data_IF_215119419813
#
_entry.id   IF_215119419813
#
_cell.length_a   1.000
_cell.length_b   1.000
_cell.length_c   1.000
_cell.angle_alpha   90.00
_cell.angle_beta   90.00
_cell.angle_gamma   90.00
#
_symmetry.space_group_name_H-M   'P 1'
#
loop_
_entity.id
_entity.type
_entity.pdbx_description
1 polymer ?
#
# COMPACT_ATOMS: atom_id res chain seq x y z
N UNK A 1 -1.24 -27.95 14.90
CA UNK A 1 -2.15 -27.82 13.67
C UNK A 1 -1.47 -27.05 12.83
N UNK A 2 -0.43 -25.71 13.02
CA UNK A 2 -0.21 -25.36 11.76
C UNK A 2 0.81 -25.93 11.30
N UNK A 3 1.65 -27.37 11.03
CA UNK A 3 2.52 -27.70 10.18
C UNK A 3 1.77 -28.59 9.54
N UNK A 4 0.64 -29.22 9.92
CA UNK A 4 -0.13 -30.18 9.06
C UNK A 4 -0.77 -29.76 7.90
N UNK A 5 -1.16 -27.98 8.11
CA UNK A 5 -1.77 -26.92 7.80
C UNK A 5 -0.82 -26.70 6.25
N UNK A 6 0.59 -26.30 6.86
CA UNK A 6 1.26 -25.85 6.06
C UNK A 6 1.67 -26.37 4.40
N UNK A 7 1.63 -28.09 4.97
CA UNK A 7 1.99 -29.35 4.27
C UNK A 7 0.93 -29.77 3.98
N UNK A 8 -0.01 -29.48 4.05
CA UNK A 8 -1.04 -30.05 3.55
C UNK A 8 -1.78 -28.95 2.20
N UNK A 9 -1.27 -27.73 2.75
CA UNK A 9 -1.56 -26.50 1.73
C UNK A 9 -1.26 -26.43 0.15
N UNK A 10 -2.35 -26.43 -0.61
CA UNK A 10 -2.18 -26.50 -2.32
C UNK A 10 -0.79 -25.19 -2.91
N UNK A 11 -0.33 -25.78 -3.88
CA UNK A 11 0.42 -25.05 -4.63
C UNK A 11 0.42 -23.13 -4.55
N UNK A 12 1.35 -22.62 -4.45
CA UNK A 12 1.19 -20.75 -4.15
C UNK A 12 1.94 -20.40 -4.42
N UNK A 13 2.62 -19.24 -5.03
CA UNK A 13 3.29 -18.37 -5.76
C UNK A 13 4.29 -18.05 -4.81
N UNK A 14 3.80 -17.14 -2.93
CA UNK A 14 4.90 -17.15 -2.12
C UNK A 14 5.13 -18.16 -1.65
N UNK A 15 4.97 -19.91 -1.85
CA UNK A 15 6.06 -20.85 -1.50
C UNK A 15 6.85 -20.68 -2.65
N UNK A 16 7.18 -20.22 -3.70
CA UNK A 16 8.30 -20.17 -4.37
C UNK A 16 8.84 -19.00 -4.90
N UNK A 17 8.39 -17.98 -4.26
CA UNK A 17 9.03 -16.64 -4.59
C UNK A 17 9.30 -15.59 -3.35
N UNK A 18 10.86 -15.30 -3.61
CA UNK A 18 11.33 -14.19 -2.61
C UNK A 18 11.39 -13.19 -3.03
N UNK A 19 11.02 -11.96 -2.08
CA UNK A 19 10.99 -10.95 -2.25
C UNK A 19 12.68 -10.24 -2.12
N UNK A 20 13.61 -9.53 -2.75
CA UNK A 20 14.59 -9.63 -2.99
C UNK A 20 14.67 -7.57 -2.33
N UNK A 21 15.41 -7.49 -1.36
CA UNK A 21 15.32 -5.62 -1.34
C UNK A 21 16.79 -4.89 -0.91
N UNK A 22 16.92 -3.76 -1.48
CA UNK A 22 18.63 -3.23 -1.19
C UNK A 22 19.33 -3.91 -2.44
N UNK A 23 18.87 -4.10 -3.22
CA UNK A 23 20.46 -4.41 -4.78
C UNK A 23 20.95 -3.44 -5.17
N UNK A 24 22.03 -3.42 -4.67
CA UNK A 24 23.27 -2.50 -5.07
C UNK A 24 23.30 -2.14 -6.51
N UNK A 25 23.00 -0.97 -6.38
CA UNK A 25 23.15 0.08 -8.06
C UNK A 25 24.78 -0.35 -8.01
N UNK A 26 24.99 -1.07 -9.54
CA UNK A 26 26.13 -0.77 -10.27
C UNK A 26 26.18 -0.36 -11.24
N UNK A 27 27.42 0.49 -11.47
CA UNK A 27 27.34 1.78 -12.84
C UNK A 27 27.44 0.93 -14.18
N UNK A 28 26.48 1.10 -15.19
CA UNK A 28 27.20 0.24 -16.13
C UNK A 28 26.24 -0.76 -16.09
N UNK A 29 25.54 -1.09 -15.32
CA UNK A 29 24.04 -2.66 -15.76
C UNK A 29 23.12 -1.98 -15.29
N UNK A 30 22.15 -2.99 -15.95
CA UNK A 30 20.50 -2.36 -15.25
C UNK A 30 20.50 -3.33 -13.95
N UNK A 31 19.39 -2.84 -13.80
CA UNK A 31 19.48 -3.51 -12.19
C UNK A 31 18.96 -4.32 -12.37
N UNK A 32 18.08 -5.14 -13.09
CA UNK A 32 17.32 -6.32 -13.29
C UNK A 32 18.49 -7.20 -13.99
N UNK A 33 19.36 -6.87 -14.74
CA UNK A 33 20.50 -8.05 -15.40
C UNK A 33 21.61 -8.27 -14.07
N UNK A 34 21.59 -7.11 -13.38
CA UNK A 34 22.31 -7.13 -12.43
C UNK A 34 21.57 -8.58 -11.00
N UNK A 35 20.32 -8.44 -10.69
CA UNK A 35 19.66 -9.27 -9.67
C UNK A 35 19.97 -11.11 -10.60
N UNK A 36 19.68 -11.16 -12.06
CA UNK A 36 19.46 -12.59 -12.50
C UNK A 36 20.80 -12.99 -13.01
N UNK A 37 21.86 -12.36 -12.80
CA UNK A 37 23.69 -12.93 -12.79
C UNK A 37 23.81 -13.06 -11.38
N UNK A 38 23.22 -12.59 -10.23
CA UNK A 38 23.70 -12.85 -8.98
C UNK A 38 22.97 -14.35 -8.60
N UNK A 39 21.52 -14.25 -9.16
CA UNK A 39 20.70 -15.81 -8.65
C UNK A 39 20.98 -16.56 -9.57
N UNK A 40 21.54 -16.33 -10.81
CA UNK A 40 22.04 -17.81 -11.76
C UNK A 40 23.45 -17.98 -11.46
N UNK A 41 23.93 -17.50 -10.91
CA UNK A 41 25.60 -17.39 -10.24
C UNK A 41 25.45 -18.49 -8.95
N UNK A 42 24.70 -17.96 -7.47
CA UNK A 42 24.69 -18.33 -6.64
C UNK A 42 23.62 -19.42 -6.38
N UNK A 43 22.78 -19.35 -7.15
CA UNK A 43 21.45 -20.67 -7.28
C UNK A 43 21.06 -21.32 -8.54
N UNK A 44 22.25 -21.83 -9.09
CA UNK A 44 22.13 -21.84 -10.57
C UNK A 44 21.28 -23.18 -10.56
N UNK A 45 21.07 -24.00 -9.86
CA UNK A 45 19.66 -24.97 -10.05
C UNK A 45 18.63 -24.63 -9.90
N UNK A 46 18.43 -23.82 -9.33
CA UNK A 46 17.05 -23.46 -8.19
C UNK A 46 16.94 -22.56 -8.81
N UNK A 47 17.07 -21.18 -9.13
CA UNK A 47 16.53 -20.24 -9.91
C UNK A 47 15.78 -20.36 -11.07
N UNK A 48 14.66 -19.80 -11.12
CA UNK A 48 13.38 -19.95 -12.79
C UNK A 48 13.70 -17.99 -12.95
N UNK A 49 13.17 -17.37 -12.84
CA UNK A 49 12.71 -16.13 -12.74
C UNK A 49 13.03 -15.11 -12.01
N UNK A 50 12.83 -13.95 -12.27
CA UNK A 50 12.92 -12.43 -11.65
C UNK A 50 11.59 -11.42 -12.02
N UNK A 51 10.89 -10.69 -11.32
CA UNK A 51 10.43 -9.75 -11.64
C UNK A 51 10.59 -8.16 -10.92
N UNK A 52 11.29 -7.18 -11.48
CA UNK A 52 11.66 -6.23 -11.47
C UNK A 52 10.63 -5.46 -10.90
N UNK A 53 10.56 -4.66 -9.78
CA UNK A 53 9.28 -3.86 -9.28
C UNK A 53 9.31 -2.37 -9.65
N UNK A 54 8.82 -1.77 -10.20
CA UNK A 54 8.55 -0.26 -10.53
C UNK A 54 8.02 0.58 -9.98
N UNK A 55 8.75 1.86 -9.55
CA UNK A 55 8.15 2.95 -8.85
C UNK A 55 6.11 3.37 -10.05
N UNK A 56 5.15 2.64 -9.65
CA UNK A 56 4.05 2.93 -10.21
C UNK A 56 3.47 3.80 -9.51
N UNK A 57 3.49 4.53 -8.58
CA UNK A 57 2.97 5.18 -7.03
C UNK A 57 1.64 6.13 -7.91
N UNK A 58 2.54 6.84 -8.99
CA UNK A 58 1.24 7.88 -9.52
C UNK A 58 0.68 7.23 -10.65
N UNK A 59 1.21 6.40 -10.88
CA UNK A 59 0.02 5.65 -12.04
C UNK A 59 -1.17 4.86 -11.26
N UNK A 60 -0.81 4.43 -10.13
CA UNK A 60 -1.69 3.64 -8.86
C UNK A 60 -2.71 4.27 -8.85
N UNK A 61 -2.09 6.06 -8.45
CA UNK A 61 -3.12 6.89 -7.68
C UNK A 61 -4.13 7.30 -9.52
N UNK A 62 -3.82 7.53 -10.10
CA UNK A 62 -4.28 7.47 -11.67
C UNK A 62 -5.51 6.27 -11.85
N UNK A 63 -5.08 5.34 -11.68
CA UNK A 63 -5.80 4.12 -11.69
C UNK A 63 -7.34 4.37 -10.51
N UNK A 64 -7.00 4.61 -9.53
CA UNK A 64 -8.04 4.45 -8.33
C UNK A 64 -9.05 5.59 -9.13
N UNK A 65 -8.08 6.97 -9.55
CA UNK A 65 -9.04 7.97 -9.84
C UNK A 65 -10.12 7.40 -10.75
N UNK A 66 -9.92 6.69 -11.65
CA UNK A 66 -10.69 6.57 -12.89
C UNK A 66 -11.88 5.29 -12.34
N UNK A 67 -10.95 4.88 -11.38
CA UNK A 67 -12.13 3.69 -11.13
C UNK A 67 -13.62 4.32 -10.01
N UNK A 68 -12.71 5.50 -8.93
CA UNK A 68 -14.27 6.69 -8.73
C UNK A 68 -14.72 6.78 -9.61
N UNK A 69 -14.25 7.70 -10.94
CA UNK A 69 -15.07 8.13 -11.81
C UNK A 69 -15.71 7.40 -12.78
N UNK A 70 -15.45 6.52 -12.99
CA UNK A 70 -16.05 4.97 -13.38
C UNK A 70 -17.69 4.51 -12.63
N UNK A 71 -17.57 4.62 -11.07
CA UNK A 71 -18.38 4.32 -10.22
C UNK A 71 -19.39 5.78 -10.50
N UNK A 72 -19.08 6.74 -10.52
CA UNK A 72 -19.97 8.03 -10.75
C UNK A 72 -20.45 8.15 -12.37
N UNK A 73 -19.75 7.76 -13.06
CA UNK A 73 -20.06 7.88 -14.76
C UNK A 73 -21.43 6.60 -14.61
N UNK A 74 -21.28 5.34 -14.09
CA UNK A 74 -22.02 4.27 -13.63
C UNK A 74 -23.53 4.65 -12.87
N UNK A 75 -23.41 5.48 -12.06
CA UNK A 75 -24.08 5.74 -11.20
C UNK A 75 -25.26 6.74 -12.01
N UNK A 76 -24.85 7.50 -12.56
CA UNK A 76 -25.53 8.63 -13.52
C UNK A 76 -26.59 7.97 -14.88
N UNK A 77 -25.44 6.97 -15.50
CA UNK A 77 -26.02 6.03 -16.30
C UNK A 77 -27.58 5.62 -15.74
N UNK A 78 -26.99 4.55 -14.61
CA UNK A 78 -28.34 4.13 -13.77
C UNK A 78 -29.48 5.16 -13.13
N UNK A 79 -28.84 6.25 -13.28
CA UNK A 79 -30.25 7.79 -13.21
C UNK A 79 -31.01 8.02 -14.04
N UNK A 80 -29.68 7.98 -15.38
CA UNK A 80 -30.56 8.06 -16.83
C UNK A 80 -31.26 7.19 -17.19
N UNK A 81 -31.27 5.88 -16.94
CA UNK A 81 -32.15 4.56 -17.57
C UNK A 81 -33.42 4.11 -16.89
N UNK A 82 -33.44 4.70 -15.11
CA UNK A 82 -34.45 4.66 -14.75
C UNK A 82 -35.22 5.69 -14.77
N UNK A 83 -34.53 7.02 -15.40
CA UNK A 83 -36.11 8.30 -15.83
C UNK A 83 -35.47 8.71 -16.93
N UNK A 84 -35.94 7.92 -18.23
CA UNK A 84 -35.10 8.72 -19.25
C UNK A 84 -35.89 10.21 -19.86
N UNK A 85 -36.62 10.37 -19.30
CA UNK A 85 -37.28 12.03 -19.52
C UNK A 85 -36.11 13.32 -18.72
N UNK A 86 -35.35 12.70 -17.83
CA UNK A 86 -34.54 13.60 -17.20
C UNK A 86 -33.05 13.12 -17.43
N UNK A 87 -32.29 13.67 -18.03
CA UNK A 87 -30.66 13.55 -18.10
C UNK A 87 -30.39 14.18 -16.78
N UNK A 88 -29.08 14.06 -16.40
CA UNK A 88 -28.63 14.13 -14.88
C UNK A 88 -27.43 15.16 -15.51
N UNK A 89 -27.69 16.32 -14.79
CA UNK A 89 -26.55 17.50 -15.12
C UNK A 89 -26.77 17.63 -13.55
N UNK A 90 -25.25 18.59 -13.39
CA UNK A 90 -24.04 18.71 -12.37
C UNK A 90 -23.57 20.47 -12.48
N UNK A 91 -23.28 20.95 -11.57
CA UNK A 91 -22.73 22.22 -11.55
C UNK A 91 -20.93 22.37 -11.94
N UNK A 92 -20.57 22.38 -12.31
CA UNK A 92 -18.82 22.59 -12.35
C UNK A 92 -17.82 22.72 -11.21
N UNK A 93 -18.32 23.68 -10.50
CA UNK A 93 -18.03 24.46 -9.49
C UNK A 93 -17.58 23.79 -8.05
N UNK A 94 -17.29 24.65 -7.06
CA UNK A 94 -17.08 23.99 -6.21
C UNK A 94 -18.14 23.05 -5.15
N UNK A 95 -18.03 22.07 -5.05
CA UNK A 95 -18.95 21.16 -4.18
C UNK A 95 -20.43 20.83 -5.30
N UNK A 96 -20.33 21.49 -6.28
CA UNK A 96 -21.12 21.32 -7.73
C UNK A 96 -22.17 22.12 -7.24
N UNK A 97 -22.05 23.33 -6.60
CA UNK A 97 -22.94 24.86 -5.92
C UNK A 97 -22.91 25.69 -7.06
N UNK A 98 -21.85 25.83 -7.24
CA UNK A 98 -21.46 27.05 -8.54
C UNK A 98 -20.93 26.48 -9.97
N UNK A 99 -20.98 27.13 -10.64
CA UNK A 99 -20.85 28.05 -11.85
C UNK A 99 -21.85 26.59 -12.99
N UNK A 100 -21.14 26.27 -14.63
CA UNK A 100 -21.89 26.21 -15.55
C UNK A 100 -22.65 24.73 -15.40
N UNK A 101 -23.92 24.27 -15.72
CA UNK A 101 -24.77 23.59 -16.09
C UNK A 101 -24.78 22.20 -16.91
N UNK A 102 -23.42 21.57 -16.90
CA UNK A 102 -23.11 20.58 -18.06
C UNK A 102 -24.34 18.93 -17.54
N UNK A 103 -24.39 18.25 -18.53
CA UNK A 103 -24.65 17.07 -18.54
C UNK A 103 -23.47 16.16 -17.70
N UNK A 104 -23.83 15.28 -16.80
CA UNK A 104 -22.85 14.81 -15.31
C UNK A 104 -22.63 13.44 -16.60
N UNK A 105 -23.37 13.27 -17.52
CA UNK A 105 -22.45 11.77 -18.46
C UNK A 105 -21.73 11.74 -18.91
N UNK A 106 -21.56 12.73 -20.11
CA UNK A 106 -20.75 13.42 -21.10
C UNK A 106 -19.88 13.69 -20.68
N UNK A 107 -19.62 14.92 -19.43
CA UNK A 107 -18.63 15.24 -18.17
C UNK A 107 -18.01 14.04 -17.64
N UNK A 108 -18.06 13.09 -17.15
CA UNK A 108 -17.86 12.63 -16.82
C UNK A 108 -16.79 11.36 -17.99
N UNK A 109 -17.63 11.15 -19.05
CA UNK A 109 -16.88 10.47 -20.07
C UNK A 109 -15.59 11.40 -20.58
N UNK A 110 -16.19 12.48 -20.98
CA UNK A 110 -14.59 13.34 -21.10
C UNK A 110 -13.51 13.07 -20.39
N UNK A 111 -13.35 13.30 -18.81
CA UNK A 111 -12.63 13.63 -17.56
C UNK A 111 -12.32 12.13 -17.55
N UNK A 112 -12.85 10.93 -17.86
CA UNK A 112 -12.01 9.74 -18.73
C UNK A 112 -11.15 9.65 -19.24
N UNK A 113 -11.63 10.05 -20.64
CA UNK A 113 -10.80 10.44 -21.86
C UNK A 113 -9.75 11.02 -21.33
N UNK A 114 -9.74 12.06 -20.76
CA UNK A 114 -8.25 12.62 -20.41
C UNK A 114 -7.50 12.08 -19.08
N UNK A 115 -8.14 11.04 -18.77
CA UNK A 115 -7.75 10.21 -17.37
C UNK A 115 -6.50 8.97 -18.44
N UNK A 116 -7.24 8.70 -19.06
CA UNK A 116 -6.70 7.44 -20.28
C UNK A 116 -5.81 7.33 -20.68
N UNK A 117 -5.51 8.73 -21.21
CA UNK A 117 -4.16 9.54 -21.96
C UNK A 117 -3.17 9.88 -20.80
N UNK A 118 -3.88 10.35 -19.84
CA UNK A 118 -2.65 10.59 -18.90
C UNK A 118 -1.92 9.28 -18.10
N UNK A 119 -3.07 8.42 -17.84
CA UNK A 119 -2.11 7.09 -17.56
C UNK A 119 -1.58 6.16 -19.17
N UNK A 120 -1.82 6.73 -19.70
CA UNK A 120 -0.88 6.11 -21.12
C UNK A 120 0.18 6.75 -21.24
N UNK A 121 0.23 7.58 -20.80
CA UNK A 121 1.63 8.79 -20.71
C UNK A 121 2.22 8.52 -19.40
N UNK A 122 1.61 8.05 -18.72
CA UNK A 122 2.66 7.80 -17.10
C UNK A 122 2.79 6.48 -17.40
N UNK A 123 2.50 5.29 -18.02
CA UNK A 123 2.89 4.09 -18.18
C UNK A 123 4.16 4.32 -19.35
N UNK A 124 4.21 4.77 -20.20
CA UNK A 124 5.31 4.77 -21.03
C UNK A 124 6.49 5.03 -20.58
N UNK A 125 6.31 6.30 -19.33
CA UNK A 125 7.25 6.89 -19.18
C UNK A 125 7.78 6.15 -17.93
N UNK A 126 7.20 5.59 -17.17
CA UNK A 126 7.72 4.03 -16.16
C UNK A 126 8.51 3.30 -16.88
N UNK A 127 8.27 3.07 -18.18
CA UNK A 127 8.68 1.57 -19.17
C UNK A 127 9.92 1.91 -19.57
N UNK A 128 10.06 3.35 -19.88
CA UNK A 128 11.40 4.15 -20.49
C UNK A 128 12.15 4.46 -19.65
N UNK A 129 12.01 5.36 -18.14
CA UNK A 129 12.43 5.34 -17.30
C UNK A 129 13.61 4.43 -16.64
N UNK A 130 14.90 4.45 -16.43
CA UNK A 130 15.58 3.37 -15.50
C UNK A 130 15.59 3.60 -14.20
N UNK A 131 15.33 5.18 -13.71
CA UNK A 131 15.58 5.43 -12.53
C UNK A 131 13.77 5.19 -12.02
N UNK A 132 12.73 4.63 -12.61
CA UNK A 132 11.41 4.45 -11.96
C UNK A 132 11.72 2.83 -11.28
N UNK A 133 12.69 2.28 -11.63
CA UNK A 133 13.18 0.65 -11.32
C UNK A 133 13.58 1.29 -10.06
N UNK A 134 12.82 0.27 -9.00
CA UNK A 134 13.33 0.12 -7.20
C UNK A 134 14.46 -1.19 -7.32
N UNK A 135 15.12 -0.96 -6.22
CA UNK A 135 16.26 -1.57 -5.57
C UNK A 135 15.39 -3.14 -5.18
N UNK A 136 14.49 -3.41 -5.83
CA UNK A 136 13.81 -4.37 -5.13
C UNK A 136 12.75 -5.21 -6.37
N UNK A 137 13.04 -6.79 -6.23
CA UNK A 137 12.85 -7.69 -7.12
C UNK A 137 12.20 -8.97 -6.26
N UNK A 138 11.11 -9.48 -6.91
CA UNK A 138 10.75 -10.89 -6.63
C UNK A 138 11.05 -12.16 -7.41
N UNK A 139 12.47 -12.42 -7.00
CA UNK A 139 12.78 -13.98 -7.49
C UNK A 139 12.15 -14.97 -7.19
N UNK A 140 11.91 -15.97 -7.92
CA UNK A 140 10.83 -17.13 -8.22
C UNK A 140 12.05 -18.43 -8.52
N UNK A 141 11.94 -19.63 -7.55
CA UNK A 141 12.36 -20.38 -7.80
C UNK A 141 11.82 -22.11 -8.39
N UNK A 142 12.17 -22.47 -8.80
CA UNK A 142 12.03 -24.18 -9.45
C UNK A 142 10.89 -24.62 -8.03
N UNK A 143 12.07 -25.14 -7.22
CA UNK A 143 11.53 -25.65 -5.67
C UNK A 143 11.44 -24.63 -4.35
N UNK A 144 9.97 -25.54 -3.23
CA UNK A 144 9.87 -24.69 -2.29
C UNK A 144 11.25 -24.42 -1.62
N UNK A 145 11.90 -25.76 -1.16
CA UNK A 145 13.42 -25.89 -0.84
C UNK A 145 14.35 -24.12 -1.35
N UNK A 146 14.13 -24.21 -2.59
CA UNK A 146 15.07 -23.29 -3.40
C UNK A 146 14.89 -21.72 -2.87
N UNK A 147 13.49 -21.86 -2.68
CA UNK A 147 13.11 -20.36 -2.34
C UNK A 147 13.38 -20.44 -0.42
N UNK A 148 13.08 -21.45 -0.06
CA UNK A 148 13.63 -21.80 1.93
C UNK A 148 15.23 -21.19 2.01
N UNK A 149 15.46 -22.04 1.23
CA UNK A 149 17.04 -21.49 1.27
C UNK A 149 17.82 -19.84 1.12
N UNK A 150 16.89 -19.96 -0.30
CA UNK A 150 17.03 -18.01 -0.41
C UNK A 150 17.00 -17.08 0.63
N UNK A 151 15.38 -17.62 1.36
CA UNK A 151 15.22 -16.53 2.31
C UNK A 151 15.48 -16.72 3.72
N UNK A 152 16.33 -17.71 3.82
CA UNK A 152 16.79 -17.50 5.58
C UNK A 152 18.16 -17.78 5.58
N UNK A 153 19.13 -17.48 4.26
CA UNK A 153 20.77 -17.53 4.07
C UNK A 153 20.75 -16.09 3.78
N UNK A 154 21.69 -15.35 4.51
CA UNK A 154 22.13 -14.45 4.10
C UNK A 154 22.99 -14.49 2.52
N UNK A 155 22.71 -13.76 1.93
CA UNK A 155 23.00 -13.73 0.32
C UNK A 155 24.49 -13.00 0.22
N UNK A 156 24.79 -11.99 1.31
CA UNK A 156 26.03 -11.02 0.84
C UNK A 156 26.79 -10.65 1.89
N UNK A 157 28.08 -10.56 2.27
CA UNK A 157 28.87 -9.99 3.18
C UNK A 157 28.56 -9.07 3.91
N UNK A 158 27.84 -8.14 3.15
CA UNK A 158 26.99 -6.49 3.75
C UNK A 158 25.79 -7.18 4.43
N UNK A 159 25.37 -7.26 5.52
CA UNK A 159 24.09 -7.57 6.34
C UNK A 159 22.77 -6.93 5.56
N UNK A 160 23.13 -5.24 4.88
CA UNK A 160 22.35 -4.23 4.78
C UNK A 160 21.75 -4.73 3.00
N UNK A 161 22.78 -4.99 2.20
CA UNK A 161 22.48 -5.70 1.08
C UNK A 161 22.19 -6.98 0.63
N UNK A 162 21.64 -7.13 -0.49
CA UNK A 162 20.13 -8.05 -1.09
C UNK A 162 19.66 -9.03 0.58
N UNK A 163 18.83 -8.16 0.92
CA UNK A 163 17.93 -8.82 1.79
C UNK A 163 17.05 -9.65 1.32
N UNK A 164 16.96 -10.38 1.39
CA UNK A 164 16.15 -11.45 0.88
C UNK A 164 14.85 -12.03 2.20
N UNK A 165 13.30 -11.84 1.74
CA UNK A 165 12.55 -12.38 2.41
C UNK A 165 11.21 -13.35 1.95
N UNK A 166 10.55 -13.94 3.12
CA UNK A 166 9.48 -14.51 2.27
C UNK A 166 8.50 -13.27 1.21
N UNK A 167 8.26 -13.85 0.15
CA UNK A 167 7.65 -12.53 -0.43
C UNK A 167 5.63 -13.09 0.25
N UNK A 168 5.00 -12.10 0.24
CA UNK A 168 3.60 -12.46 0.29
C UNK A 168 2.75 -12.96 -0.86
N UNK A 169 1.77 -13.48 -0.34
CA UNK A 169 0.47 -13.48 -1.52
C UNK A 169 0.44 -12.03 -2.13
N UNK A 170 0.33 -12.08 -3.54
CA UNK A 170 0.40 -11.02 -4.58
C UNK A 170 -0.75 -9.88 -3.97
N UNK A 171 -1.69 -10.73 -3.55
CA UNK A 171 -2.91 -9.83 -3.11
C UNK A 171 -2.59 -9.32 -1.78
N UNK A 172 -1.60 -9.82 -0.53
CA UNK A 172 -1.87 -9.14 0.51
C UNK A 172 -0.03 -8.40 0.48
N UNK A 173 0.27 -7.65 -0.91
CA UNK A 173 1.64 -7.09 -1.15
C UNK A 173 0.84 -5.61 -1.26
N UNK A 174 1.66 -5.17 -0.13
CA UNK A 174 1.24 -3.69 0.22
C UNK A 174 2.29 -2.92 -0.87
N UNK A 175 1.90 -2.54 -2.44
CA UNK A 175 2.75 -1.68 -3.04
C UNK A 175 3.34 -0.51 -2.81
N UNK A 176 2.39 0.37 -2.59
CA UNK A 176 2.71 1.60 -1.92
C UNK A 176 4.43 1.58 -0.97
N UNK A 177 4.29 0.12 0.03
CA UNK A 177 5.59 0.17 0.93
C UNK A 177 7.18 -0.32 -0.16
N UNK A 178 7.02 -0.57 -1.22
CA UNK A 178 8.21 -1.19 -1.92
C UNK A 178 9.06 -0.30 -2.14
N UNK A 179 8.32 0.66 -2.53
CA UNK A 179 8.75 1.79 -3.09
C UNK A 179 9.97 2.83 -1.84
N UNK A 180 10.27 2.32 -0.80
CA UNK A 180 10.35 2.95 0.71
C UNK A 180 11.84 2.66 0.78
N UNK A 181 12.77 3.62 0.54
CA UNK A 181 14.42 3.10 0.92
C UNK A 181 14.69 2.91 2.08
N UNK A 182 15.59 1.72 2.33
CA UNK A 182 15.85 1.16 3.76
C UNK A 182 16.21 2.26 4.60
N UNK A 183 16.85 2.95 4.50
CA UNK A 183 17.21 3.94 5.28
C UNK A 183 16.30 5.15 5.88
N UNK A 184 15.61 5.17 5.41
CA UNK A 184 14.10 5.94 5.87
C UNK A 184 12.93 4.91 6.63
N UNK A 185 13.51 3.62 6.36
CA UNK A 185 12.43 3.13 7.45
C UNK A 185 12.95 2.83 8.68
N UNK A 186 14.05 2.97 9.22
CA UNK A 186 14.77 3.37 10.73
C UNK A 186 14.16 4.32 11.02
N UNK A 187 13.95 6.26 10.08
CA UNK A 187 13.62 6.92 10.58
C UNK A 187 12.00 7.15 10.74
N UNK A 188 11.56 6.31 9.68
CA UNK A 188 9.96 6.33 10.02
C UNK A 188 9.54 5.63 11.09
N UNK A 189 10.18 4.15 11.83
CA UNK A 189 10.32 3.36 12.56
C UNK A 189 10.57 4.41 14.15
N UNK A 190 11.14 5.18 14.30
CA UNK A 190 11.50 6.09 15.24
C UNK A 190 10.40 6.96 15.10
N UNK A 191 10.18 8.11 14.31
CA UNK A 191 9.30 8.96 14.01
C UNK A 191 7.98 8.21 14.81
N UNK A 192 7.25 7.30 14.35
CA UNK A 192 5.95 6.27 14.46
C UNK A 192 5.99 5.86 16.36
N UNK A 193 7.31 5.67 16.89
CA UNK A 193 7.50 5.08 18.14
C UNK A 193 7.32 6.27 19.23
N UNK A 194 8.25 7.71 18.67
CA UNK A 194 7.83 8.78 19.59
C UNK A 194 6.07 9.28 19.29
N UNK A 195 5.42 8.81 18.37
CA UNK A 195 3.90 9.33 18.18
C UNK A 195 2.96 8.33 19.01
N UNK A 196 3.69 7.21 18.74
CA UNK A 196 2.90 6.43 19.81
C UNK A 196 3.17 6.35 21.18
N UNK A 197 4.10 6.91 21.61
CA UNK A 197 4.53 6.63 22.71
C UNK A 197 3.27 8.10 23.38
N UNK A 198 3.52 9.23 22.36
CA UNK A 198 2.95 10.55 22.76
C UNK A 198 1.45 10.35 22.62
N UNK A 199 1.26 9.61 21.91
CA UNK A 199 -0.64 9.12 21.96
C UNK A 199 -0.80 7.97 23.48
N UNK A 200 -0.01 7.32 24.02
CA UNK A 200 -0.63 6.79 24.93
C UNK A 200 -0.35 7.40 26.34
N UNK A 201 0.65 8.65 26.44
CA UNK A 201 0.57 9.52 27.18
C UNK A 201 -0.56 10.27 27.54
N UNK A 202 -0.80 10.81 26.16
CA UNK A 202 -2.21 11.54 26.19
C UNK A 202 -3.54 11.31 26.52
N UNK A 203 -3.33 9.60 25.77
CA UNK A 203 -4.38 8.93 26.33
C UNK A 203 -4.66 8.54 27.49
N UNK A 204 -3.89 8.84 29.00
CA UNK A 204 -3.64 9.08 30.05
C UNK A 204 -5.16 9.90 30.97
N UNK A 205 -5.24 11.22 29.93
CA UNK A 205 -6.15 12.29 30.26
C UNK A 205 -7.60 11.56 30.31
N UNK A 206 -8.14 11.31 29.09
CA UNK A 206 -9.62 10.35 28.96
C UNK A 206 -9.82 9.36 29.76
N UNK A 207 -8.76 8.20 30.15
CA UNK A 207 -8.50 7.68 31.18
C UNK A 207 -9.24 7.66 32.73
N UNK A 208 -8.33 9.09 32.98
CA UNK A 208 -8.51 9.04 34.20
C UNK A 208 -9.89 10.00 34.33
N UNK A 209 -10.66 10.86 33.56
CA UNK A 209 -11.59 11.56 32.98
C UNK A 209 -12.76 10.08 33.23
N UNK A 210 -12.77 9.29 32.95
CA UNK A 210 -13.81 8.16 33.22
C UNK A 210 -13.46 7.46 34.25
N UNK A 211 -12.24 7.27 35.11
CA UNK A 211 -12.01 6.95 36.05
C UNK A 211 -12.75 7.57 37.97
N UNK A 212 -12.60 9.03 37.01
CA UNK A 212 -12.79 10.24 38.05
C UNK A 212 -14.48 9.79 37.90
N UNK A 213 -15.16 9.56 37.02
CA UNK A 213 -16.86 9.49 37.04
C UNK A 213 -17.11 8.21 37.24
N UNK A 214 -16.14 7.22 37.65
CA UNK A 214 -16.75 5.96 37.79
C UNK A 214 -16.68 6.10 39.67
N UNK A 215 -15.67 6.95 40.36
CA UNK A 215 -15.33 6.48 41.65
C UNK A 215 -16.25 8.00 41.80
N UNK A 216 -17.35 7.97 42.36
CA UNK A 216 -18.67 9.10 42.49
C UNK A 216 -17.92 9.43 43.92
N UNK A 217 -17.58 8.81 45.03
CA UNK A 217 -16.96 8.84 46.74
C UNK A 217 -15.98 9.77 46.49
N UNK A 218 -15.14 10.05 45.86
CA UNK A 218 -13.80 10.37 45.58
C UNK A 218 -13.91 11.68 44.75
N UNK A 219 -14.98 11.91 43.62
CA UNK A 219 -15.38 13.13 43.25
C UNK A 219 -16.15 13.85 44.48
N UNK A 220 -17.65 13.04 44.86
CA UNK A 220 -18.16 14.17 45.92
C UNK A 220 -17.29 15.13 47.25
N UNK A 221 -16.33 14.01 47.62
CA UNK A 221 -14.94 15.29 48.45
C UNK A 221 -14.27 16.03 47.59
N UNK A 222 -13.96 15.72 46.15
CA UNK A 222 -13.07 16.60 45.72
C UNK A 222 -14.10 17.91 44.94
N UNK A 223 -14.89 17.88 44.69
CA UNK A 223 -16.11 18.71 44.07
C UNK A 223 -17.28 18.80 44.64
N UNK A 224 -17.90 19.36 45.56
CA UNK A 224 -18.63 19.16 46.84
C UNK A 224 -19.68 19.76 46.12
N UNK A 225 -19.95 20.97 45.40
CA UNK A 225 -21.09 20.97 43.85
C UNK A 225 -21.66 19.88 43.44
N UNK A 226 -21.43 19.08 43.10
CA UNK A 226 -21.69 17.87 42.80
C UNK A 226 -22.71 17.24 43.39
N UNK A 227 -22.90 17.00 44.78
CA UNK A 227 -23.45 16.57 45.97
C UNK A 227 -25.39 16.56 45.29
N UNK A 228 -25.71 17.01 45.20
CA UNK A 228 -27.47 17.51 44.81
C UNK A 228 -27.50 16.60 43.45
N UNK A 229 -26.83 16.44 42.46
CA UNK A 229 -26.85 15.52 41.72
C UNK A 229 -26.61 14.30 41.69
N UNK A 230 -25.51 14.13 42.55
CA UNK A 230 -25.69 12.43 42.58
C UNK A 230 -26.26 11.51 44.39
N UNK A 231 -27.24 12.40 44.98
CA UNK A 231 -28.01 11.91 45.94
C UNK A 231 -29.65 12.20 45.29
N UNK A 232 -29.43 12.25 44.33
CA UNK A 232 -30.92 11.77 43.70
C UNK A 232 -31.34 10.72 43.06
#
# INVERSE_FOLDING_TARGET
MRLRFLASKRRRAEQFTVVVRNVPHVSGRSAVDSVEQFFQTNHPNTYLCQQAVYNANTFAKLVRKRDRLQNWLDYNQLKFERHPDKRPTQNKGFLGLWGERVDSIEYFKQQMKHLEKNMALERQKILKDSKSILPVSFVSFNSRWGAAVCAQTQQSKNPTLWLTNWAPEPRDIYWRNLAIPFMSLTVRKLIISVSVFALVFFYMIPIAFVQSLANLEGLEKVAPFLRPVIEL
#
